data_IF_831764544889
#
_entry.id   IF_831764544889
#
_cell.length_a   1.000
_cell.length_b   1.000
_cell.length_c   1.000
_cell.angle_alpha   90.00
_cell.angle_beta   90.00
_cell.angle_gamma   90.00
#
_symmetry.space_group_name_H-M   'P 1'
#
loop_
_entity.id
_entity.type
_entity.pdbx_description
1 polymer ?
#
# COMPACT_ATOMS: atom_id res chain seq x y z
N UNK A 1 -24.13 -2.55 -23.63
CA UNK A 1 -22.61 -2.48 -23.49
C UNK A 1 -22.35 -2.75 -21.76
N UNK A 2 -21.78 -4.07 -21.81
CA UNK A 2 -21.63 -4.28 -20.61
C UNK A 2 -20.54 -4.02 -20.22
N UNK A 3 -20.88 -3.05 -18.89
CA UNK A 3 -19.79 -1.94 -18.06
C UNK A 3 -18.50 -3.14 -17.40
N UNK A 4 -17.75 -2.70 -17.37
CA UNK A 4 -16.44 -3.22 -16.62
C UNK A 4 -16.91 -2.89 -15.57
N UNK A 5 -17.01 -3.95 -14.70
CA UNK A 5 -17.41 -3.85 -13.09
C UNK A 5 -15.85 -3.51 -12.71
N UNK A 6 -15.82 -2.34 -12.11
CA UNK A 6 -14.12 -1.70 -12.03
C UNK A 6 -13.84 -2.74 -10.28
N UNK A 7 -13.20 -3.54 -10.08
CA UNK A 7 -12.76 -4.45 -9.42
C UNK A 7 -12.11 -4.09 -8.54
N UNK A 8 -12.47 -3.50 -7.10
CA UNK A 8 -11.61 -3.29 -5.46
C UNK A 8 -11.39 -4.32 -4.59
N UNK A 9 -9.96 -4.54 -4.82
CA UNK A 9 -9.17 -4.93 -3.72
C UNK A 9 -10.27 -4.78 -2.07
N UNK A 10 -10.93 -5.78 -1.43
CA UNK A 10 -11.33 -5.65 -0.21
C UNK A 10 -10.93 -5.93 0.68
N UNK A 11 -9.37 -6.84 0.36
CA UNK A 11 -8.11 -7.49 1.36
C UNK A 11 -6.53 -7.16 0.30
N UNK A 12 -5.40 -7.08 1.15
CA UNK A 12 -4.16 -6.95 0.79
C UNK A 12 -3.89 -7.76 -0.59
N UNK A 13 -4.17 -9.24 -0.37
CA UNK A 13 -4.18 -10.42 -0.76
C UNK A 13 -4.98 -10.03 -2.81
N UNK A 14 -6.31 -8.95 -2.80
CA UNK A 14 -6.59 -9.08 -4.07
C UNK A 14 -6.12 -7.78 -4.56
N UNK A 15 -5.07 -7.33 -4.63
CA UNK A 15 -4.70 -5.96 -4.86
C UNK A 15 -4.02 -6.25 -6.05
N UNK A 16 -3.69 -7.41 -6.62
CA UNK A 16 -2.86 -7.34 -7.98
C UNK A 16 -3.68 -7.53 -8.63
N UNK A 17 -4.88 -8.59 -8.48
CA UNK A 17 -6.07 -9.00 -9.45
C UNK A 17 -6.93 -7.14 -9.66
N UNK A 18 -6.98 -6.70 -8.40
CA UNK A 18 -7.41 -5.24 -8.78
C UNK A 18 -6.81 -4.39 -9.44
N UNK A 19 -5.45 -4.31 -9.07
CA UNK A 19 -4.77 -3.34 -10.30
C UNK A 19 -4.77 -4.15 -11.90
N UNK A 20 -4.71 -5.20 -12.09
CA UNK A 20 -4.75 -5.49 -12.86
C UNK A 20 -6.22 -5.49 -14.25
N UNK A 21 -7.23 -5.39 -12.90
CA UNK A 21 -8.57 -5.67 -13.60
C UNK A 21 -8.92 -3.99 -13.77
N UNK A 22 -8.18 -2.90 -13.15
CA UNK A 22 -8.74 -1.30 -12.89
C UNK A 22 -7.49 -0.76 -13.19
N UNK A 23 -7.24 -0.54 -14.68
CA UNK A 23 -6.23 0.70 -15.56
C UNK A 23 -5.78 1.87 -14.51
N UNK A 24 -7.56 2.70 -13.93
CA UNK A 24 -7.17 3.58 -13.61
C UNK A 24 -6.41 3.91 -12.33
N UNK A 25 -6.95 2.83 -11.33
CA UNK A 25 -6.05 2.64 -10.05
C UNK A 25 -4.76 2.61 -10.55
N UNK A 26 -4.06 1.33 -11.20
CA UNK A 26 -3.27 1.03 -11.49
C UNK A 26 -2.32 2.08 -12.15
N UNK A 27 -2.52 3.19 -13.15
CA UNK A 27 -2.09 4.39 -13.33
C UNK A 27 -1.71 5.39 -12.73
N UNK A 28 -2.89 5.64 -11.49
CA UNK A 28 -2.48 6.53 -10.48
C UNK A 28 -1.27 5.97 -9.41
N UNK A 29 -1.01 4.89 -9.31
CA UNK A 29 -0.47 3.78 -8.39
C UNK A 29 0.71 4.19 -8.75
N UNK A 30 0.74 3.76 -10.35
CA UNK A 30 2.02 4.32 -11.00
C UNK A 30 3.05 5.48 -10.85
N UNK A 31 1.80 6.80 -10.96
CA UNK A 31 2.34 8.01 -10.83
C UNK A 31 3.08 8.10 -9.64
N UNK A 32 2.02 7.99 -8.44
CA UNK A 32 2.50 7.92 -6.91
C UNK A 32 3.94 7.06 -6.60
N UNK A 33 4.19 6.19 -7.24
CA UNK A 33 5.74 5.50 -7.08
C UNK A 33 6.43 6.14 -7.98
N UNK A 34 6.42 6.91 -9.09
CA UNK A 34 7.23 7.62 -9.35
C UNK A 34 7.58 9.28 -8.77
N UNK A 35 6.89 9.72 -7.90
CA UNK A 35 6.28 10.84 -6.87
C UNK A 35 6.96 11.15 -5.90
N UNK A 36 6.32 9.92 -5.42
CA UNK A 36 5.96 10.08 -4.06
C UNK A 36 6.78 9.47 -2.91
N UNK A 37 7.29 9.80 -1.67
CA UNK A 37 8.70 9.30 -1.04
C UNK A 37 8.30 8.35 -0.61
N UNK A 38 9.39 7.26 -1.05
CA UNK A 38 9.36 6.10 0.04
C UNK A 38 10.06 6.04 1.06
N UNK A 39 9.66 6.00 2.18
CA UNK A 39 10.53 6.05 3.16
C UNK A 39 10.72 4.62 3.51
N UNK A 40 12.36 3.90 4.31
CA UNK A 40 12.68 2.52 4.30
C UNK A 40 13.89 2.88 4.92
N UNK A 41 14.68 2.39 6.26
CA UNK A 41 16.03 2.87 6.56
C UNK A 41 16.81 1.04 5.60
N UNK A 42 16.13 0.39 4.99
CA UNK A 42 16.18 -0.68 4.37
C UNK A 42 16.86 -0.02 2.39
N UNK A 43 16.25 0.87 2.65
CA UNK A 43 16.20 1.65 0.82
C UNK A 43 17.31 2.98 1.01
N UNK A 44 17.87 3.23 1.93
CA UNK A 44 18.72 4.77 2.73
C UNK A 44 20.81 4.17 1.63
N UNK A 45 21.06 5.24 0.86
CA UNK A 45 22.04 4.84 0.12
C UNK A 45 22.37 4.56 -1.26
N UNK A 46 22.74 4.79 -1.92
CA UNK A 46 23.31 4.37 -3.47
C UNK A 46 21.86 4.64 -4.39
N UNK A 47 22.25 3.97 -5.00
CA UNK A 47 20.30 3.27 -5.86
C UNK A 47 19.47 2.41 -5.38
N UNK A 48 19.53 2.12 -4.03
CA UNK A 48 18.69 1.08 -3.64
C UNK A 48 17.19 1.75 -3.85
N UNK A 49 16.84 3.04 -3.48
CA UNK A 49 15.34 3.32 -3.52
C UNK A 49 15.03 3.47 -5.06
N UNK A 50 15.73 3.99 -6.04
CA UNK A 50 15.59 3.99 -7.27
C UNK A 50 15.20 2.25 -8.14
N UNK A 51 16.13 1.20 -7.40
CA UNK A 51 15.99 0.16 -7.81
C UNK A 51 14.88 -0.72 -7.24
N UNK A 52 14.11 -0.16 -6.07
CA UNK A 52 13.10 -0.88 -5.54
C UNK A 52 11.90 -0.16 -6.16
N UNK A 53 11.82 1.26 -6.42
CA UNK A 53 10.71 1.87 -7.63
C UNK A 53 10.83 0.90 -8.74
N UNK A 54 11.54 0.59 -9.78
CA UNK A 54 11.41 -0.05 -10.54
C UNK A 54 10.82 -1.75 -10.45
N UNK A 55 11.21 -2.75 -9.25
CA UNK A 55 10.67 -2.99 -8.83
C UNK A 55 9.48 -3.72 -8.69
N UNK A 56 8.93 -2.52 -7.45
CA UNK A 56 7.37 -2.09 -7.25
C UNK A 56 6.33 -1.62 -8.40
N UNK A 57 6.98 -0.83 -9.31
CA UNK A 57 6.07 -0.68 -10.52
C UNK A 57 6.22 -1.83 -11.44
N UNK A 58 7.20 -2.84 -11.75
CA UNK A 58 7.35 -3.65 -12.79
C UNK A 58 6.17 -5.02 -12.30
N UNK A 59 5.75 -4.68 -10.23
CA UNK A 59 4.60 -5.63 -9.84
C UNK A 59 3.71 -5.40 -9.75
N UNK A 60 3.40 -3.83 -9.92
CA UNK A 60 1.71 -2.89 -10.06
C UNK A 60 1.10 -3.36 -11.77
N UNK A 61 2.46 -3.16 -12.49
CA UNK A 61 2.01 -3.09 -13.68
C UNK A 61 1.72 -4.92 -13.93
N UNK A 62 2.15 -5.83 -13.39
CA UNK A 62 1.64 -6.95 -13.23
C UNK A 62 3.21 -8.09 -14.24
N UNK A 63 3.95 -7.27 -14.50
CA UNK A 63 5.28 -7.93 -15.08
C UNK A 63 5.69 -9.07 -14.35
N UNK A 64 6.02 -8.82 -13.39
CA UNK A 64 6.33 -9.79 -11.88
C UNK A 64 5.06 -9.64 -11.03
N UNK A 65 5.40 -11.21 -10.41
CA UNK A 65 4.88 -11.17 -9.08
C UNK A 65 5.69 -11.39 -8.13
N UNK A 66 5.02 -11.39 -6.55
CA UNK A 66 5.30 -11.04 -5.41
C UNK A 66 6.12 -11.86 -4.75
N UNK A 67 6.56 -13.25 -5.16
CA UNK A 67 7.64 -14.26 -5.28
C UNK A 67 8.73 -13.49 -5.96
N UNK A 68 8.88 -12.79 -6.99
CA UNK A 68 9.85 -12.82 -7.91
C UNK A 68 10.44 -11.05 -7.82
N UNK A 69 9.32 -10.77 -7.00
CA UNK A 69 9.84 -8.93 -5.87
C UNK A 69 10.25 -9.11 -5.32
N UNK A 70 10.70 -10.01 -4.41
CA UNK A 70 11.16 -10.59 -3.36
C UNK A 70 12.54 -10.80 -3.38
N UNK A 71 12.46 -12.03 -4.37
CA UNK A 71 13.87 -12.34 -4.65
C UNK A 71 14.62 -11.12 -5.12
N UNK A 72 14.47 -10.78 -6.58
CA UNK A 72 14.94 -9.12 -6.88
C UNK A 72 15.25 -8.02 -6.09
N UNK A 73 14.56 -7.89 -4.47
CA UNK A 73 14.62 -7.10 -3.57
C UNK A 73 15.72 -7.71 -2.95
N UNK A 74 15.81 -9.24 -2.88
CA UNK A 74 17.10 -9.85 -2.04
C UNK A 74 18.18 -9.83 -2.73
N UNK A 75 18.37 -9.81 -4.28
CA UNK A 75 18.92 -9.74 -5.23
C UNK A 75 20.16 -8.23 -5.32
N UNK A 76 19.28 -7.12 -5.61
CA UNK A 76 19.48 -6.21 -5.96
C UNK A 76 19.46 -5.17 -4.80
N UNK A 77 18.95 -5.50 -3.57
CA UNK A 77 19.22 -4.80 -2.42
C UNK A 77 19.48 -5.45 -1.31
N UNK A 78 20.76 -6.03 -1.57
CA UNK A 78 21.43 -6.99 -0.36
C UNK A 78 21.86 -5.84 0.75
N UNK A 79 21.19 -6.62 2.12
CA UNK A 79 21.94 -6.36 3.00
C UNK A 79 23.30 -5.69 3.27
N UNK A 80 24.23 -6.47 2.56
CA UNK A 80 25.41 -6.19 2.54
C UNK A 80 25.87 -4.95 2.18
N UNK A 81 25.22 -4.01 0.71
CA UNK A 81 25.42 -2.41 0.02
C UNK A 81 24.52 -1.98 1.10
N UNK A 82 23.63 -1.79 1.97
CA UNK A 82 23.25 -1.06 3.11
C UNK A 82 24.46 -0.63 4.33
N UNK A 83 24.32 0.78 4.30
CA UNK A 83 25.05 1.86 5.62
C UNK A 83 24.17 1.06 6.60
N UNK A 84 23.35 0.09 6.94
CA UNK A 84 22.43 -0.52 8.25
C UNK A 84 22.98 -1.95 8.33
N UNK A 85 23.95 -2.57 7.28
CA UNK A 85 24.17 -3.71 7.34
C UNK A 85 24.34 -4.01 8.68
N UNK A 86 24.13 -5.85 9.13
CA UNK A 86 24.04 -6.35 10.71
C UNK A 86 22.46 -5.71 11.97
N UNK A 87 22.20 -4.97 10.89
CA UNK A 87 21.27 -4.05 12.02
C UNK A 87 19.52 -4.93 11.50
N UNK A 88 19.81 -6.08 12.69
CA UNK A 88 18.61 -7.11 12.60
C UNK A 88 17.12 -6.09 12.32
N UNK A 89 17.32 -4.93 13.37
CA UNK A 89 15.38 -4.13 13.14
C UNK A 89 15.46 -3.79 11.70
N UNK A 90 16.41 -3.57 10.64
CA UNK A 90 16.09 -3.57 9.23
C UNK A 90 16.26 -4.36 8.70
N UNK A 91 16.98 -5.40 8.82
CA UNK A 91 17.05 -6.24 8.15
C UNK A 91 16.95 -7.75 8.63
N UNK A 92 15.74 -8.21 9.35
CA UNK A 92 15.01 -9.46 9.73
C UNK A 92 15.01 -10.08 8.58
N UNK A 93 14.36 -11.02 8.82
CA UNK A 93 13.88 -12.57 7.72
C UNK A 93 12.43 -11.92 7.31
N UNK A 94 11.72 -10.82 7.81
CA UNK A 94 10.77 -10.58 7.09
C UNK A 94 10.89 -9.59 6.15
N UNK A 95 11.99 -8.42 6.17
CA UNK A 95 12.12 -7.23 5.57
C UNK A 95 11.92 -7.23 4.16
N UNK A 96 11.90 -8.28 3.43
CA UNK A 96 11.71 -8.30 2.24
C UNK A 96 10.37 -7.93 2.24
N UNK A 97 9.44 -8.95 2.67
CA UNK A 97 8.34 -8.87 2.38
C UNK A 97 7.57 -8.10 2.53
N UNK A 98 7.82 -7.33 4.00
CA UNK A 98 7.33 -6.06 4.77
C UNK A 98 7.49 -5.21 3.70
N UNK A 99 8.40 -4.57 3.40
CA UNK A 99 8.77 -3.10 2.54
C UNK A 99 8.09 -3.70 1.05
N UNK A 100 8.02 -4.52 0.47
CA UNK A 100 7.15 -4.92 -0.66
C UNK A 100 5.71 -4.33 0.07
N UNK A 101 4.95 -5.19 0.74
CA UNK A 101 3.95 -5.41 1.43
C UNK A 101 3.20 -3.83 1.51
N UNK A 102 3.78 -3.58 2.46
CA UNK A 102 3.93 -1.67 3.18
C UNK A 102 3.88 -0.78 1.80
N UNK A 103 4.97 -0.85 0.96
CA UNK A 103 4.36 0.28 -0.04
C UNK A 103 3.42 -0.50 -1.10
N UNK A 104 3.18 -1.32 -1.47
CA UNK A 104 1.95 -1.79 -2.42
C UNK A 104 0.67 -1.54 -2.00
N UNK A 105 0.23 -1.53 -0.62
CA UNK A 105 -0.73 -1.57 0.14
C UNK A 105 -1.04 -0.27 0.38
N UNK A 106 0.33 0.73 0.41
CA UNK A 106 0.07 1.90 0.52
C UNK A 106 -0.35 2.81 -0.66
N UNK A 107 0.26 2.16 -1.67
CA UNK A 107 0.10 2.76 -3.23
C UNK A 107 -1.29 3.10 -3.73
N UNK A 108 -1.77 1.02 -3.71
CA UNK A 108 -2.89 0.86 -3.58
C UNK A 108 -4.01 1.73 -3.18
N UNK A 109 -4.35 1.75 -1.63
CA UNK A 109 -5.06 2.51 -0.97
C UNK A 109 -4.88 3.89 -1.17
N UNK A 110 -3.74 4.71 -1.36
CA UNK A 110 -4.03 6.02 -1.42
C UNK A 110 -4.23 6.57 -3.07
N UNK A 111 -3.99 5.33 -3.96
CA UNK A 111 -4.54 5.76 -5.04
C UNK A 111 -6.17 5.66 -5.21
N UNK A 112 -6.82 4.58 -4.48
CA UNK A 112 -8.45 4.52 -4.32
C UNK A 112 -8.95 5.85 -3.87
N UNK A 113 -8.28 6.26 -2.39
CA UNK A 113 -8.69 7.05 -1.70
C UNK A 113 -8.30 8.54 -2.50
N UNK A 114 -7.44 9.32 -3.51
CA UNK A 114 -7.32 10.17 -4.09
C UNK A 114 -8.43 9.65 -5.72
N UNK A 115 -8.70 9.12 -6.05
CA UNK A 115 -9.44 8.79 -7.11
C UNK A 115 -10.73 9.02 -6.98
N UNK A 116 -11.17 8.79 -5.46
CA UNK A 116 -12.54 8.75 -4.80
C UNK A 116 -12.47 10.10 -4.54
N UNK A 117 -11.93 11.12 -4.23
CA UNK A 117 -11.82 12.40 -4.05
C UNK A 117 -12.40 12.79 -5.24
N UNK A 118 -11.62 12.82 -6.29
CA UNK A 118 -11.83 13.27 -8.00
C UNK A 118 -12.84 13.11 -8.05
N UNK A 119 -13.86 11.91 -7.89
CA UNK A 119 -15.22 11.72 -8.41
C UNK A 119 -16.26 12.52 -7.20
N UNK A 120 -15.57 12.74 -6.03
CA UNK A 120 -16.66 13.96 -4.92
C UNK A 120 -17.59 12.96 -4.42
N UNK A 121 -16.30 11.58 -4.00
CA UNK A 121 -16.80 10.64 -2.88
C UNK A 121 -16.33 11.77 -1.57
N UNK A 122 -17.62 12.00 -0.39
CA UNK A 122 -17.07 12.18 0.78
C UNK A 122 -16.42 11.19 1.73
N UNK A 123 -16.91 9.99 1.53
CA UNK A 123 -16.57 8.89 2.29
C UNK A 123 -16.27 7.31 1.38
N UNK A 124 -15.39 6.76 1.95
CA UNK A 124 -14.76 5.08 1.79
C UNK A 124 -15.41 4.34 2.72
N UNK A 125 -14.80 3.33 2.70
CA UNK A 125 -15.19 2.05 3.25
C UNK A 125 -13.86 1.47 3.36
N UNK A 126 -14.06 1.10 4.58
CA UNK A 126 -12.77 0.04 5.21
C UNK A 126 -13.08 -1.32 5.61
N UNK A 127 -13.33 -2.38 4.52
CA UNK A 127 -13.84 -3.43 4.87
C UNK A 127 -12.90 -4.05 5.97
N UNK A 128 -13.76 -5.40 6.40
CA UNK A 128 -12.83 -6.35 7.39
C UNK A 128 -11.86 -7.39 6.60
N UNK A 129 -11.10 -7.40 7.04
CA UNK A 129 -10.31 -8.28 6.27
C UNK A 129 -10.20 -9.97 7.52
N UNK A 130 -10.14 -11.41 6.83
CA UNK A 130 -10.12 -11.89 7.04
C UNK A 130 -9.03 -12.28 8.06
N UNK A 131 -7.67 -11.90 7.86
CA UNK A 131 -6.77 -12.26 8.46
C UNK A 131 -5.95 -10.66 8.86
N UNK A 132 -6.71 -10.32 9.24
CA UNK A 132 -6.75 -9.17 10.18
C UNK A 132 -6.13 -9.28 11.93
N UNK A 133 -5.42 -8.01 12.08
CA UNK A 133 -4.73 -8.16 13.91
C UNK A 133 -5.33 -7.54 14.63
N UNK A 134 -6.13 -8.15 15.14
CA UNK A 134 -7.49 -7.67 15.78
C UNK A 134 -7.13 -6.58 16.66
N UNK A 135 -5.96 -6.67 17.22
CA UNK A 135 -5.26 -5.44 18.57
C UNK A 135 -4.34 -4.21 17.39
N UNK A 136 -4.61 -4.50 15.91
CA UNK A 136 -3.95 -3.20 15.40
C UNK A 136 -5.09 -2.03 15.62
N UNK A 137 -4.45 -0.91 15.52
CA UNK A 137 -5.57 0.40 15.20
C UNK A 137 -6.41 0.15 14.04
N UNK A 138 -6.12 -0.26 13.13
CA UNK A 138 -6.76 -0.40 11.36
C UNK A 138 -8.33 -0.91 11.97
N UNK A 139 -7.61 -2.37 13.06
CA UNK A 139 -9.16 -2.99 13.17
C UNK A 139 -9.91 -2.63 13.86
N UNK A 140 -9.73 -1.84 15.13
CA UNK A 140 -10.44 -1.43 16.19
C UNK A 140 -10.74 -0.18 15.57
N UNK A 141 -10.34 0.94 14.77
CA UNK A 141 -10.86 2.24 14.70
C UNK A 141 -11.57 2.20 13.27
N UNK A 142 -10.87 1.55 12.69
CA UNK A 142 -11.56 1.81 11.35
C UNK A 142 -12.27 0.25 10.41
N UNK A 143 -11.86 -1.02 10.49
CA UNK A 143 -12.25 -1.92 10.07
C UNK A 143 -13.92 -2.09 10.15
N UNK A 144 -14.65 -2.43 8.82
CA UNK A 144 -16.15 -2.41 9.19
C UNK A 144 -17.08 -1.01 8.95
N UNK A 145 -15.85 0.28 9.52
CA UNK A 145 -16.58 1.39 9.03
C UNK A 145 -16.87 2.12 7.55
N UNK A 146 -17.63 3.33 8.02
CA UNK A 146 -17.15 4.33 6.58
C UNK A 146 -16.56 5.21 7.70
N UNK A 147 -15.66 6.23 6.62
CA UNK A 147 -14.51 7.40 7.37
C UNK A 147 -14.97 8.10 6.08
N UNK A 148 -14.55 9.48 6.65
CA UNK A 148 -14.03 10.52 6.03
C UNK A 148 -13.12 10.14 4.66
N UNK A 149 -13.02 10.60 3.65
CA UNK A 149 -11.85 10.26 2.39
C UNK A 149 -10.66 10.85 3.07
N UNK A 150 -11.14 12.23 2.93
CA UNK A 150 -9.89 13.44 3.40
C UNK A 150 -9.03 13.35 4.30
N UNK A 151 -10.03 12.43 5.86
CA UNK A 151 -8.86 13.02 6.62
C UNK A 151 -8.15 11.30 6.70
N UNK A 152 -8.75 10.26 6.33
CA UNK A 152 -7.73 9.24 6.05
C UNK A 152 -6.61 9.34 5.51
N UNK A 153 -6.79 10.38 4.08
CA UNK A 153 -5.91 10.60 3.42
C UNK A 153 -5.07 11.20 3.73
N UNK A 154 -4.99 12.71 4.79
CA UNK A 154 -4.27 13.76 5.20
C UNK A 154 -3.49 13.12 6.46
N UNK A 155 -4.12 12.01 7.05
CA UNK A 155 -3.34 10.73 7.72
C UNK A 155 -2.07 10.14 7.12
N UNK A 156 -2.45 9.71 6.18
CA UNK A 156 -1.99 8.63 5.15
C UNK A 156 -0.91 9.36 4.77
N UNK A 157 -0.66 11.00 4.20
CA UNK A 157 0.32 11.73 3.75
C UNK A 157 1.11 12.70 4.61
N UNK A 158 0.90 12.84 6.21
CA UNK A 158 1.08 13.13 7.10
C UNK A 158 2.43 11.68 7.55
N UNK A 159 1.77 10.31 8.00
CA UNK A 159 2.89 9.65 8.44
C UNK A 159 3.53 9.52 6.87
N UNK A 160 3.38 9.12 5.63
CA UNK A 160 4.18 8.83 5.12
C UNK A 160 5.22 9.50 4.58
N UNK A 161 4.40 11.30 4.11
CA UNK A 161 5.48 12.49 3.74
C UNK A 161 6.30 12.98 4.96
N UNK A 162 5.49 13.07 6.08
CA UNK A 162 6.27 13.97 6.99
C UNK A 162 6.84 13.29 8.54
N UNK A 163 6.55 11.71 8.10
CA UNK A 163 7.05 10.99 9.16
C UNK A 163 6.50 11.26 10.74
N UNK A 164 5.28 11.80 10.27
CA UNK A 164 4.05 11.86 11.43
C UNK A 164 3.52 10.71 11.85
N UNK A 165 4.07 9.65 12.28
CA UNK A 165 3.28 8.81 12.99
C UNK A 165 2.27 8.25 14.06
N UNK A 166 1.98 9.34 14.65
CA UNK A 166 0.61 9.61 15.59
C UNK A 166 -0.55 10.34 14.82
N UNK A 167 -0.10 11.03 14.02
CA UNK A 167 -1.21 12.39 13.23
C UNK A 167 -2.48 11.12 12.92
N UNK A 168 -3.51 10.50 13.63
CA UNK A 168 -4.59 10.07 13.23
C UNK A 168 -4.20 8.20 13.20
N UNK A 169 -5.09 7.60 12.62
CA UNK A 169 -5.03 6.08 12.04
C UNK A 169 -5.36 6.13 10.88
N UNK A 170 -4.98 5.43 9.90
CA UNK A 170 -4.94 4.94 8.29
C UNK A 170 -4.67 4.09 7.69
N UNK A 171 -4.86 3.98 6.40
CA UNK A 171 -4.78 2.84 5.87
C UNK A 171 -3.77 2.28 4.70
N UNK A 172 -2.91 1.60 4.57
CA UNK A 172 -2.23 1.04 5.86
C UNK A 172 -1.72 1.82 7.06
N UNK A 173 -2.20 1.63 7.88
CA UNK A 173 -1.88 1.82 9.48
C UNK A 173 -0.31 1.37 9.98
N UNK A 174 -0.07 -0.17 9.56
CA UNK A 174 1.38 -0.57 10.08
C UNK A 174 1.83 -1.05 8.84
N UNK A 175 3.09 -1.55 8.96
CA UNK A 175 3.49 -2.66 7.69
C UNK A 175 2.95 -3.80 7.36
N UNK A 176 2.21 -4.39 7.99
CA UNK A 176 1.48 -5.66 8.04
C UNK A 176 -0.09 -5.71 7.64
N UNK A 177 -0.38 -4.42 7.42
CA UNK A 177 -1.89 -3.79 7.26
C UNK A 177 -2.63 -4.88 6.46
N UNK A 178 -3.29 -5.74 6.36
CA UNK A 178 -4.51 -6.50 5.51
C UNK A 178 -5.36 -5.46 5.35
N UNK A 179 -5.92 -4.66 5.68
CA UNK A 179 -6.71 -3.82 5.01
C UNK A 179 -6.55 -2.81 3.56
N UNK A 180 -8.13 -2.91 3.08
CA UNK A 180 -7.72 -1.56 2.03
C UNK A 180 -8.75 -0.96 1.82
N UNK A 181 -9.06 -0.11 1.04
CA UNK A 181 -10.17 1.06 1.11
C UNK A 181 -10.67 0.64 -0.32
N UNK A 182 -12.15 1.36 -0.04
CA UNK A 182 -13.12 0.71 -1.11
C UNK A 182 -13.99 1.85 -0.93
N UNK A 183 -14.88 2.12 -2.75
CA UNK A 183 -15.67 3.07 -2.64
C UNK A 183 -17.14 2.28 -1.42
N UNK A 184 -17.84 3.38 -0.58
CA UNK A 184 -19.38 3.06 0.04
C UNK A 184 -19.91 2.21 -0.68
N UNK A 185 -20.04 2.48 -1.84
CA UNK A 185 -21.01 1.19 -2.47
C UNK A 185 -20.99 -0.18 -2.01
N UNK A 186 -19.78 -0.53 -2.26
CA UNK A 186 -19.24 -2.00 -1.77
C UNK A 186 -19.69 -2.23 -0.12
N UNK A 187 -20.01 -1.21 0.51
CA UNK A 187 -20.00 -1.71 2.09
C UNK A 187 -21.64 -2.62 2.02
N UNK A 188 -22.60 -2.52 1.25
CA UNK A 188 -23.88 -3.35 1.56
C UNK A 188 -23.50 -4.52 0.91
N UNK A 189 -21.93 -4.98 0.72
CA UNK A 189 -22.08 -6.50 0.12
C UNK A 189 -21.04 -7.27 1.21
N UNK A 190 -20.55 -6.68 2.52
CA UNK A 190 -20.13 -7.23 3.20
C UNK A 190 -20.86 -7.47 4.87
#
# INVERSE_FOLDING_TARGET
MCGIMTEWAQHYDEIPKALSNNGEIRLHALELIADEPIIGKCLEGGTRKEDFRTILSELVKGEIDHATAEQRVSSELPPSNSLHMGNNHVFNSQWKERLIRSQLSRFYNQSVMEILEERGDSECFVPRSPREDTTSDCTQQLAGGKHATSELLRALYSQQRQGNWNDGVTVPGHANCTHTVVPTELAQNN
#
